data_IF_397748273633
#
_entry.id   IF_397748273633
#
_cell.length_a   1.000
_cell.length_b   1.000
_cell.length_c   1.000
_cell.angle_alpha   90.00
_cell.angle_beta   90.00
_cell.angle_gamma   90.00
#
_symmetry.space_group_name_H-M   'P 1'
#
loop_
_entity.id
_entity.type
_entity.pdbx_description
1 polymer ?
#
# COMPACT_ATOMS: atom_id res chain seq x y z
N UNK A 1 -5.16 16.13 19.09
CA UNK A 1 -4.39 17.02 19.81
C UNK A 1 -2.74 16.46 19.83
N UNK A 2 -1.85 16.67 19.67
CA UNK A 2 -0.28 16.28 19.72
C UNK A 2 0.51 16.91 21.15
N UNK A 3 0.93 16.27 21.77
CA UNK A 3 1.51 16.80 22.93
C UNK A 3 2.71 16.22 23.32
N UNK A 4 4.19 17.12 22.80
CA UNK A 4 5.15 16.68 22.85
C UNK A 4 5.67 15.04 21.71
N UNK A 5 4.50 15.36 20.79
CA UNK A 5 4.93 14.43 19.81
C UNK A 5 4.20 13.32 19.53
N UNK A 6 3.78 13.41 20.99
CA UNK A 6 2.77 11.97 20.58
C UNK A 6 1.18 12.38 20.23
N UNK A 7 0.25 11.74 19.90
CA UNK A 7 -1.15 12.43 19.46
C UNK A 7 -1.96 11.73 20.70
N UNK A 8 -2.62 12.72 21.32
CA UNK A 8 -3.31 12.60 22.79
C UNK A 8 -5.17 13.04 22.14
N UNK A 9 -5.84 12.54 23.01
CA UNK A 9 -7.39 12.57 23.01
C UNK A 9 -7.40 14.39 23.42
N UNK A 10 -8.67 14.91 22.85
CA UNK A 10 -8.68 16.00 23.31
C UNK A 10 -9.56 16.65 24.67
N UNK A 11 -9.30 15.34 25.53
CA UNK A 11 -9.42 15.52 26.72
C UNK A 11 -8.82 15.08 27.78
N UNK A 12 -7.66 14.99 27.34
CA UNK A 12 -6.10 14.76 27.87
C UNK A 12 -5.91 16.31 28.55
N UNK A 13 -5.97 16.17 29.84
CA UNK A 13 -5.87 17.05 30.70
C UNK A 13 -3.97 17.73 30.35
N UNK A 14 -3.65 18.90 30.20
CA UNK A 14 -2.69 19.40 29.82
C UNK A 14 -2.10 19.60 32.03
N UNK A 15 -0.94 19.56 32.31
CA UNK A 15 -0.98 19.74 33.94
C UNK A 15 0.82 20.51 34.05
N UNK A 16 1.61 20.46 32.93
CA UNK A 16 2.76 20.92 32.47
C UNK A 16 2.82 21.97 31.17
N UNK A 17 3.89 22.38 31.52
CA UNK A 17 4.10 23.18 30.24
C UNK A 17 4.68 21.94 29.05
N UNK A 18 4.22 22.14 27.81
CA UNK A 18 4.07 21.06 26.83
C UNK A 18 4.21 21.75 25.34
N UNK A 19 5.19 21.23 24.36
CA UNK A 19 4.72 21.72 22.67
C UNK A 19 3.26 21.24 22.41
N UNK A 20 2.42 22.03 22.31
CA UNK A 20 0.89 21.47 21.66
C UNK A 20 1.00 21.33 20.71
N UNK A 21 0.12 21.12 19.73
CA UNK A 21 -0.09 21.31 17.95
C UNK A 21 -1.44 20.05 17.94
N UNK A 22 -2.29 21.26 17.21
CA UNK A 22 -3.50 21.05 17.10
C UNK A 22 -3.59 20.41 15.59
N UNK A 23 -4.23 19.06 15.74
CA UNK A 23 -3.87 18.70 14.61
C UNK A 23 -5.46 18.69 14.25
N UNK A 24 -5.68 18.83 12.55
CA UNK A 24 -6.87 18.72 11.57
C UNK A 24 -6.94 18.12 10.92
N UNK A 25 -8.30 17.76 9.67
CA UNK A 25 -7.66 16.79 8.64
C UNK A 25 -6.63 16.81 7.42
N UNK A 26 -5.78 17.90 7.25
CA UNK A 26 -4.92 17.86 6.89
C UNK A 26 -3.67 17.43 7.00
N UNK A 27 -3.41 17.48 8.47
CA UNK A 27 -2.68 16.35 9.02
C UNK A 27 -2.98 14.90 8.72
N UNK A 28 -1.85 13.91 8.61
CA UNK A 28 -2.20 12.59 8.86
C UNK A 28 -2.70 11.71 10.25
N UNK A 29 -2.13 12.17 11.26
CA UNK A 29 -2.12 11.75 12.09
C UNK A 29 -4.00 12.43 12.76
N UNK A 30 -4.26 13.34 12.09
CA UNK A 30 -5.88 14.04 12.48
C UNK A 30 -6.84 13.53 11.72
N UNK A 31 -6.07 13.34 9.83
CA UNK A 31 -7.20 12.28 9.27
C UNK A 31 -7.06 10.80 9.72
N UNK A 32 -6.68 10.60 10.22
CA UNK A 32 -6.47 9.36 11.16
C UNK A 32 -7.77 9.25 12.30
N UNK A 33 -7.79 9.45 13.39
CA UNK A 33 -8.60 9.99 14.30
C UNK A 33 -10.25 10.21 13.53
N UNK A 34 -10.32 10.63 12.30
CA UNK A 34 -11.32 11.49 11.79
C UNK A 34 -12.03 9.86 11.34
N UNK A 35 -11.29 9.35 10.66
CA UNK A 35 -11.16 7.98 9.58
C UNK A 35 -11.80 6.72 10.74
N UNK A 36 -11.11 6.66 11.84
CA UNK A 36 -11.58 6.23 12.91
C UNK A 36 -12.36 6.45 13.61
N UNK A 37 -12.98 7.22 13.84
CA UNK A 37 -14.23 7.68 14.58
C UNK A 37 -15.32 6.96 13.14
N UNK A 38 -14.99 7.38 12.05
CA UNK A 38 -15.95 6.97 10.94
C UNK A 38 -16.12 5.27 11.08
N UNK A 39 -15.13 4.37 11.25
CA UNK A 39 -15.12 3.57 11.63
C UNK A 39 -16.14 2.93 12.85
N UNK A 40 -16.11 3.87 14.18
CA UNK A 40 -16.87 2.88 15.01
C UNK A 40 -18.09 3.68 15.08
N UNK A 41 -18.55 5.16 13.87
CA UNK A 41 -19.84 5.23 13.05
C UNK A 41 -20.79 4.20 12.69
N UNK A 42 -20.04 3.31 11.24
CA UNK A 42 -20.12 2.22 10.78
C UNK A 42 -20.60 1.13 11.80
N UNK A 43 -19.73 1.07 12.33
CA UNK A 43 -20.41 -0.57 13.90
C UNK A 43 -21.35 -0.40 14.67
N UNK A 44 -21.63 1.07 14.93
CA UNK A 44 -22.55 1.24 15.76
C UNK A 44 -23.85 0.93 14.80
N UNK A 45 -24.01 1.49 13.34
CA UNK A 45 -24.70 1.34 12.23
C UNK A 45 -25.06 -0.07 12.04
N UNK A 46 -24.03 -0.70 11.96
CA UNK A 46 -24.06 -2.21 12.00
C UNK A 46 -24.71 -2.83 12.84
N UNK A 47 -24.79 -2.52 14.31
CA UNK A 47 -25.30 -3.03 15.54
C UNK A 47 -26.86 -2.54 15.49
N UNK A 48 -26.89 -1.36 15.14
CA UNK A 48 -28.53 -1.06 15.16
C UNK A 48 -29.35 -2.01 13.85
N UNK A 49 -28.86 -2.34 13.14
CA UNK A 49 -29.61 -3.12 11.89
C UNK A 49 -29.35 -4.75 12.29
N UNK A 50 -28.17 -4.95 12.81
CA UNK A 50 -27.69 -6.27 12.40
C UNK A 50 -26.90 -6.58 13.97
N UNK A 51 -28.05 -7.15 15.41
CA UNK A 51 -27.37 -6.72 16.59
C UNK A 51 -26.85 -7.92 17.05
N UNK A 52 -26.98 -9.30 16.06
CA UNK A 52 -26.63 -10.31 16.12
C UNK A 52 -24.47 -10.52 15.74
N UNK A 53 -24.67 -9.45 14.88
CA UNK A 53 -23.13 -9.46 14.11
C UNK A 53 -22.12 -8.87 15.49
N UNK A 54 -20.74 -9.97 15.12
CA UNK A 54 -19.54 -9.48 16.36
C UNK A 54 -18.69 -8.84 15.25
N UNK A 55 -18.27 -7.79 16.11
CA UNK A 55 -17.65 -6.83 15.74
C UNK A 55 -16.14 -7.34 16.31
N UNK A 56 -15.19 -7.05 15.16
CA UNK A 56 -13.86 -7.41 16.01
C UNK A 56 -12.95 -6.37 15.80
N UNK A 57 -12.08 -5.67 14.77
CA UNK A 57 -11.19 -4.52 14.62
C UNK A 57 -11.87 -2.90 13.37
N UNK A 58 -11.53 -2.20 13.97
CA UNK A 58 -12.03 -1.24 13.09
C UNK A 58 -10.78 -0.32 12.99
N UNK A 59 -10.11 -0.11 11.96
CA UNK A 59 -8.67 0.80 12.26
C UNK A 59 -9.05 1.99 10.89
N UNK A 60 -8.36 2.81 11.07
CA UNK A 60 -7.96 3.57 10.12
C UNK A 60 -7.29 3.51 9.18
N UNK A 61 -7.15 4.05 7.84
CA UNK A 61 -6.01 3.27 7.07
C UNK A 61 -5.53 4.24 5.97
N UNK A 62 -4.70 4.51 5.19
CA UNK A 62 -4.41 5.77 4.56
C UNK A 62 -5.02 6.35 3.65
N UNK A 63 -5.75 5.80 3.04
CA UNK A 63 -7.27 6.06 2.03
C UNK A 63 -8.10 5.60 2.95
N UNK A 64 -8.54 5.98 3.67
CA UNK A 64 -10.02 4.95 4.39
C UNK A 64 -9.93 4.84 5.54
N UNK A 65 -10.64 3.89 5.87
CA UNK A 65 -11.58 2.98 7.48
C UNK A 65 -11.46 1.56 6.60
N UNK A 66 -11.36 0.86 7.98
CA UNK A 66 -12.29 -0.79 7.43
C UNK A 66 -12.98 -0.96 8.91
N UNK A 67 -13.94 -1.95 9.38
CA UNK A 67 -14.29 -2.78 9.93
C UNK A 67 -14.35 -4.48 9.83
N UNK A 68 -13.60 -4.91 10.73
CA UNK A 68 -13.84 -6.52 10.27
C UNK A 68 -15.20 -7.03 11.20
N UNK A 69 -15.77 -7.97 10.88
CA UNK A 69 -17.48 -8.43 10.99
C UNK A 69 -18.22 -9.53 11.38
N UNK A 70 -17.86 -10.11 11.99
CA UNK A 70 -18.66 -11.90 11.72
C UNK A 70 -20.26 -11.65 12.02
N UNK A 71 -20.45 -12.23 11.03
CA UNK A 71 -21.69 -12.64 10.62
C UNK A 71 -22.55 -13.97 9.86
N UNK A 72 -23.47 -15.00 10.53
CA UNK A 72 -23.29 -15.71 9.93
C UNK A 72 -24.03 -16.02 8.00
N UNK A 73 -25.19 -14.82 7.91
CA UNK A 73 -25.16 -14.53 6.37
C UNK A 73 -24.40 -13.03 5.84
N UNK A 74 -23.81 -13.85 4.98
CA UNK A 74 -23.08 -12.62 4.23
C UNK A 74 -23.69 -11.58 3.65
N UNK A 75 -22.70 -10.49 4.37
CA UNK A 75 -23.08 -8.96 3.60
C UNK A 75 -23.10 -9.23 2.19
N UNK A 76 -24.01 -8.31 1.62
CA UNK A 76 -24.89 -7.86 0.18
C UNK A 76 -24.46 -6.15 -0.17
N UNK A 77 -24.19 -5.98 -1.38
CA UNK A 77 -24.46 -4.76 -1.52
C UNK A 77 -24.94 -3.95 -1.21
N UNK A 78 -25.94 -4.32 -1.11
CA UNK A 78 -27.02 -3.85 -0.53
C UNK A 78 -27.05 -3.27 0.90
N UNK A 79 -26.50 -3.72 1.50
CA UNK A 79 -26.24 -3.97 2.34
C UNK A 79 -25.51 -2.63 3.08
N UNK A 80 -24.38 -2.71 2.29
CA UNK A 80 -23.53 -1.04 2.29
C UNK A 80 -24.83 0.07 2.42
N UNK A 81 -25.99 0.05 1.51
CA UNK A 81 -26.05 1.04 1.28
C UNK A 81 -27.60 1.29 2.19
N UNK A 82 -27.93 0.29 3.14
CA UNK A 82 -28.68 0.10 4.17
C UNK A 82 -27.21 1.03 5.38
N UNK A 83 -26.52 0.47 5.99
CA UNK A 83 -25.50 0.74 7.03
C UNK A 83 -25.12 2.66 6.49
N UNK A 84 -25.20 2.96 5.58
CA UNK A 84 -24.78 4.29 5.44
C UNK A 84 -25.61 5.18 5.45
N UNK A 85 -27.09 4.76 5.13
CA UNK A 85 -28.43 5.45 5.44
C UNK A 85 -28.59 5.60 7.01
N UNK A 86 -28.09 4.34 7.71
CA UNK A 86 -28.15 4.46 9.81
C UNK A 86 -26.87 5.44 10.03
N UNK A 87 -25.48 5.32 9.13
CA UNK A 87 -24.46 6.30 9.44
C UNK A 87 -25.13 7.48 9.21
N UNK A 88 -25.57 7.69 8.48
CA UNK A 88 -26.12 9.33 8.66
C UNK A 88 -27.36 9.28 9.74
N UNK A 89 -27.94 8.78 10.25
CA UNK A 89 -28.83 9.11 11.43
C UNK A 89 -27.66 9.14 12.37
N UNK A 90 -26.94 8.80 12.65
CA UNK A 90 -25.95 8.50 13.74
C UNK A 90 -25.43 10.15 13.50
N UNK A 91 -24.79 9.82 12.60
CA UNK A 91 -24.52 11.73 12.28
C UNK A 91 -25.27 13.07 13.26
N UNK A 92 -26.34 12.89 12.38
CA UNK A 92 -27.54 13.74 12.63
C UNK A 92 -27.86 13.76 13.94
N UNK A 93 -27.60 12.80 14.99
CA UNK A 93 -27.82 12.43 16.35
C UNK A 93 -26.58 13.82 17.12
N UNK A 94 -25.60 14.37 16.51
CA UNK A 94 -24.72 14.39 16.75
C UNK A 94 -24.43 14.30 18.36
N UNK A 95 -24.24 12.80 18.78
CA UNK A 95 -23.88 11.93 19.94
C UNK A 95 -22.10 12.51 19.79
N UNK A 96 -22.05 12.94 21.60
CA UNK A 96 -20.55 12.61 22.16
C UNK A 96 -20.27 11.21 22.45
N UNK A 97 -19.04 11.89 22.30
CA UNK A 97 -17.49 10.56 22.24
C UNK A 97 -16.96 10.93 23.47
N UNK A 98 -17.29 9.72 23.79
CA UNK A 98 -16.99 10.11 25.69
C UNK A 98 -15.28 8.88 25.86
N UNK A 99 -14.64 9.21 26.19
CA UNK A 99 -13.58 7.92 26.82
C UNK A 99 -14.01 7.73 28.28
N UNK A 100 -13.53 6.25 28.40
CA UNK A 100 -13.57 5.71 29.87
C UNK A 100 -12.66 4.42 30.34
N UNK A 101 -12.22 4.10 30.75
CA UNK A 101 -11.43 3.17 30.96
C UNK A 101 -12.22 1.71 32.22
N UNK A 102 -11.70 0.79 32.10
CA UNK A 102 -11.96 -0.69 33.18
C UNK A 102 -11.16 -1.06 33.32
N UNK A 103 -10.98 -1.90 34.52
CA UNK A 103 -10.29 -3.12 34.90
C UNK A 103 -10.09 -4.32 33.74
N UNK A 104 -9.53 -5.25 33.94
CA UNK A 104 -9.36 -6.11 32.49
C UNK A 104 -10.40 -7.15 33.12
N UNK A 105 -11.08 -7.30 34.39
CA UNK A 105 -11.95 -8.60 34.70
C UNK A 105 -13.23 -7.54 34.44
N UNK A 106 -13.90 -6.33 34.88
CA UNK A 106 -14.91 -5.42 34.35
C UNK A 106 -14.67 -5.59 32.43
N UNK A 107 -13.56 -5.29 31.74
CA UNK A 107 -13.50 -5.42 30.99
C UNK A 107 -14.30 -6.45 29.98
N UNK A 108 -13.38 -7.66 30.29
CA UNK A 108 -13.96 -9.12 29.93
C UNK A 108 -15.42 -9.13 29.95
N UNK A 109 -15.97 -9.44 31.05
CA UNK A 109 -17.17 -9.14 31.78
C UNK A 109 -18.52 -8.41 31.06
N UNK A 110 -17.70 -7.24 30.67
CA UNK A 110 -18.53 -6.42 29.60
C UNK A 110 -19.26 -7.30 28.18
N UNK A 111 -17.84 -7.45 27.74
CA UNK A 111 -18.10 -7.97 26.43
C UNK A 111 -18.60 -9.15 26.40
N UNK A 112 -18.40 -10.23 27.19
CA UNK A 112 -19.15 -11.59 27.40
C UNK A 112 -20.41 -11.18 27.64
N UNK A 113 -20.87 -10.33 28.92
CA UNK A 113 -22.32 -9.70 28.61
C UNK A 113 -22.67 -9.78 27.32
N UNK A 114 -22.37 -8.98 26.45
CA UNK A 114 -22.30 -8.42 25.05
C UNK A 114 -22.16 -9.40 23.82
N UNK A 115 -21.70 -10.45 24.19
CA UNK A 115 -21.40 -11.73 23.13
C UNK A 115 -20.89 -11.20 21.94
N UNK A 116 -19.27 -10.44 22.39
CA UNK A 116 -18.80 -9.98 21.60
C UNK A 116 -17.31 -10.83 21.68
N UNK A 117 -16.62 -12.06 21.80
CA UNK A 117 -15.93 -12.71 21.53
C UNK A 117 -14.50 -12.31 21.38
N UNK A 118 -14.78 -11.64 20.02
CA UNK A 118 -12.99 -11.05 19.69
C UNK A 118 -12.53 -9.97 20.18
N UNK A 119 -13.37 -8.96 21.03
CA UNK A 119 -13.44 -8.05 22.09
C UNK A 119 -12.48 -9.18 22.82
N UNK A 120 -13.26 -10.20 23.61
CA UNK A 120 -12.61 -10.73 24.77
C UNK A 120 -11.36 -10.98 24.79
N UNK A 121 -11.33 -11.85 23.42
CA UNK A 121 -9.82 -12.39 22.85
C UNK A 121 -8.64 -10.78 22.56
N UNK A 122 -8.81 -10.19 22.28
CA UNK A 122 -8.61 -9.08 22.14
C UNK A 122 -7.68 -8.39 23.32
N UNK A 123 -8.68 -8.18 24.53
CA UNK A 123 -8.42 -7.70 25.69
C UNK A 123 -7.50 -8.79 26.70
N UNK A 124 -7.48 -10.39 26.44
CA UNK A 124 -6.94 -11.49 26.84
C UNK A 124 -5.33 -11.37 26.48
N UNK A 125 -4.85 -10.65 25.48
CA UNK A 125 -3.64 -10.44 24.57
C UNK A 125 -2.99 -9.42 25.08
N UNK A 126 -3.69 -8.34 25.46
CA UNK A 126 -3.15 -7.26 26.06
C UNK A 126 -2.06 -7.59 27.06
N UNK A 127 -0.72 -7.17 27.29
CA UNK A 127 0.13 -6.60 28.23
C UNK A 127 -0.32 -6.80 29.20
N UNK A 128 -0.13 -7.27 30.64
CA UNK A 128 -0.47 -6.91 32.09
C UNK A 128 0.02 -5.79 32.66
N UNK A 129 -1.41 -4.97 33.58
CA UNK A 129 -0.50 -3.58 33.15
C UNK A 129 -0.90 -2.52 32.41
N UNK A 130 -1.42 -2.87 31.40
CA UNK A 130 -1.82 -1.73 30.42
C UNK A 130 -3.28 -1.59 30.21
N UNK A 131 -3.28 -0.04 30.44
CA UNK A 131 -4.38 0.90 30.26
C UNK A 131 -5.52 0.26 29.28
N UNK A 132 -7.03 -0.28 30.00
CA UNK A 132 -8.01 -0.71 28.52
C UNK A 132 -8.93 0.31 28.64
N UNK A 133 -8.60 0.97 27.56
CA UNK A 133 -9.90 2.01 27.15
C UNK A 133 -10.80 1.63 26.10
N UNK A 134 -12.14 2.56 26.48
CA UNK A 134 -13.27 2.27 25.98
C UNK A 134 -13.75 3.97 25.44
N UNK A 135 -14.41 3.63 23.95
CA UNK A 135 -15.02 4.72 23.53
C UNK A 135 -16.33 4.46 23.03
N UNK A 136 -17.41 5.78 24.07
CA UNK A 136 -18.96 5.29 23.86
C UNK A 136 -19.74 6.93 23.23
N UNK A 137 -20.23 6.30 22.21
CA UNK A 137 -20.82 7.00 21.49
C UNK A 137 -22.56 6.80 21.27
N UNK A 138 -23.21 7.48 22.39
CA UNK A 138 -24.86 7.10 22.60
C UNK A 138 -24.78 5.74 23.58
N UNK A 139 -25.92 4.66 22.35
CA UNK A 139 -25.92 3.35 23.24
C UNK A 139 -24.72 2.50 22.52
N UNK A 140 -23.82 2.83 21.63
CA UNK A 140 -22.45 1.93 21.05
C UNK A 140 -21.15 2.79 22.19
N UNK A 141 -20.32 1.10 22.81
CA UNK A 141 -19.45 0.93 23.38
C UNK A 141 -18.15 -0.11 22.24
N UNK A 142 -17.23 0.56 22.27
CA UNK A 142 -16.11 0.14 21.55
C UNK A 142 -14.56 -0.45 22.26
N UNK A 143 -14.17 -1.23 22.50
CA UNK A 143 -12.95 -1.31 22.73
C UNK A 143 -11.86 -0.88 22.12
N UNK A 144 -11.06 0.40 22.15
CA UNK A 144 -10.31 1.22 21.79
C UNK A 144 -9.35 2.13 22.73
N UNK A 145 -7.93 2.16 22.00
CA UNK A 145 -7.35 2.92 22.45
C UNK A 145 -7.40 4.90 21.60
N UNK A 146 -8.17 4.71 20.99
CA UNK A 146 -8.48 6.15 20.45
C UNK A 146 -7.28 6.43 19.85
N UNK A 147 -7.21 7.60 19.38
CA UNK A 147 -8.09 9.12 19.49
C UNK A 147 -9.32 9.03 18.70
N UNK A 148 -10.00 9.42 19.15
CA UNK A 148 -11.37 10.20 18.19
C UNK A 148 -11.58 11.46 18.30
N UNK A 149 -13.25 11.71 17.45
CA UNK A 149 -13.27 13.07 17.45
C UNK A 149 -14.14 13.28 18.72
N UNK A 150 -14.55 15.01 18.94
CA UNK A 150 -15.47 14.79 20.52
C UNK A 150 -16.94 14.44 20.49
N UNK A 151 -17.19 14.23 18.69
CA UNK A 151 -18.81 13.90 18.34
C UNK A 151 -18.64 13.21 17.22
N UNK A 152 -19.43 12.43 16.85
CA UNK A 152 -19.83 11.99 15.85
C UNK A 152 -20.57 13.04 14.40
N UNK A 153 -21.02 14.61 15.02
CA UNK A 153 -21.51 15.43 13.85
C UNK A 153 -20.39 16.06 12.96
N UNK A 154 -18.97 15.86 12.67
CA UNK A 154 -18.29 16.50 11.83
C UNK A 154 -17.80 15.47 10.38
N UNK A 155 -18.28 14.26 10.65
CA UNK A 155 -18.43 13.21 9.78
C UNK A 155 -19.94 13.42 9.02
N UNK A 156 -19.51 14.30 7.73
CA UNK A 156 -21.11 14.28 6.87
C UNK A 156 -20.72 13.63 6.15
N UNK A 157 -19.66 13.61 5.33
CA UNK A 157 -19.13 12.70 3.96
C UNK A 157 -18.48 11.55 4.53
N UNK A 158 -19.22 10.34 3.40
CA UNK A 158 -18.54 9.21 3.23
C UNK A 158 -19.17 8.22 2.48
N UNK A 159 -18.32 7.20 2.27
CA UNK A 159 -19.13 5.99 1.31
C UNK A 159 -18.47 4.62 1.64
N UNK A 160 -18.92 4.08 1.55
CA UNK A 160 -18.63 2.25 1.77
C UNK A 160 -18.44 1.99 0.24
N UNK A 161 -17.49 1.14 0.51
CA UNK A 161 -16.53 1.24 -0.81
C UNK A 161 -16.61 -0.19 -1.34
N UNK A 162 -16.77 -1.28 -0.21
CA UNK A 162 -16.61 -2.90 -0.52
C UNK A 162 -16.56 -3.28 0.29
N UNK A 163 -16.85 -4.90 0.37
CA UNK A 163 -16.83 -6.01 0.82
C UNK A 163 -15.58 -7.11 0.70
N UNK A 164 -14.95 -7.44 1.80
CA UNK A 164 -13.85 -8.48 1.25
C UNK A 164 -13.70 -9.71 2.21
N UNK A 165 -13.25 -10.71 2.34
CA UNK A 165 -13.26 -12.00 3.68
C UNK A 165 -12.00 -11.13 3.70
N UNK A 166 -11.72 -11.25 5.19
CA UNK A 166 -10.43 -11.10 5.88
C UNK A 166 -10.50 -12.34 7.26
N UNK A 167 -8.77 -12.81 6.97
CA UNK A 167 -8.93 -13.85 8.00
C UNK A 167 -8.73 -13.06 9.54
N UNK A 168 -9.39 -13.70 10.41
CA UNK A 168 -9.09 -13.25 12.05
C UNK A 168 -7.60 -13.36 12.24
N UNK A 169 -7.06 -12.55 12.51
CA UNK A 169 -5.19 -12.01 12.99
C UNK A 169 -4.52 -12.45 11.52
N UNK A 170 -4.95 -12.07 10.65
CA UNK A 170 -4.36 -12.49 9.20
C UNK A 170 -3.99 -14.18 9.07
N UNK A 171 -4.02 -14.73 9.75
CA UNK A 171 -3.95 -16.84 9.85
C UNK A 171 -5.30 -16.98 9.12
N UNK A 172 -4.73 -18.17 7.87
CA UNK A 172 -6.24 -19.03 6.82
C UNK A 172 -6.44 -20.22 8.39
N UNK A 173 -6.19 -20.11 9.50
CA UNK A 173 -6.13 -21.19 10.49
C UNK A 173 -7.33 -20.77 10.99
N UNK A 174 -7.62 -19.23 10.86
CA UNK A 174 -9.03 -18.41 11.69
C UNK A 174 -10.18 -18.74 11.28
N UNK A 175 -11.35 -17.85 11.49
CA UNK A 175 -12.41 -17.89 11.21
C UNK A 175 -12.03 -16.55 9.79
N UNK A 176 -12.78 -16.62 8.72
CA UNK A 176 -12.99 -15.57 7.54
C UNK A 176 -14.33 -15.13 8.44
N UNK A 177 -13.58 -13.46 8.08
CA UNK A 177 -14.35 -12.36 8.48
C UNK A 177 -14.94 -11.64 7.54
N UNK A 178 -15.95 -11.00 7.59
CA UNK A 178 -15.86 -10.28 6.08
C UNK A 178 -16.01 -8.35 6.73
N UNK A 179 -14.74 -7.94 5.81
CA UNK A 179 -13.91 -6.69 5.98
C UNK A 179 -15.13 -5.68 5.41
N UNK A 180 -15.61 -4.57 5.85
CA UNK A 180 -16.29 -3.76 5.06
C UNK A 180 -15.28 -2.40 5.20
N UNK A 181 -15.02 -2.12 3.77
CA UNK A 181 -14.23 -0.87 3.56
C UNK A 181 -15.32 0.20 3.32
N UNK A 182 -14.70 1.67 4.01
CA UNK A 182 -14.99 2.75 3.58
C UNK A 182 -14.07 3.98 3.78
N UNK A 183 -14.66 5.52 2.63
CA UNK A 183 -14.16 6.40 2.77
C UNK A 183 -14.60 7.69 3.45
N UNK A 184 -14.04 8.45 3.95
CA UNK A 184 -14.34 9.57 5.09
C UNK A 184 -13.76 10.96 4.76
N UNK A 185 -14.36 12.36 4.54
CA UNK A 185 -14.13 13.30 4.06
C UNK A 185 -14.94 14.36 5.36
N UNK A 186 -14.59 15.63 5.44
CA UNK A 186 -15.02 16.62 6.67
C UNK A 186 -16.20 17.35 5.79
N UNK A 187 -15.83 17.40 4.49
CA UNK A 187 -16.89 17.93 3.29
C UNK A 187 -17.39 16.78 1.89
N UNK A 188 -18.60 16.94 1.41
CA UNK A 188 -19.00 16.55 0.29
C UNK A 188 -18.08 16.48 -0.77
N UNK A 189 -17.54 18.00 -1.48
CA UNK A 189 -16.56 18.31 -2.10
C UNK A 189 -15.44 17.03 -2.02
N UNK A 190 -15.39 17.23 -1.08
CA UNK A 190 -14.03 16.27 -1.17
C UNK A 190 -13.87 14.98 -1.73
N UNK A 191 -15.09 14.46 -0.99
CA UNK A 191 -15.69 13.06 -1.35
C UNK A 191 -16.25 12.90 -3.06
N UNK A 192 -17.01 13.89 -3.04
CA UNK A 192 -17.05 13.24 -4.51
C UNK A 192 -15.86 14.05 -5.13
N UNK A 193 -14.91 14.43 -5.22
CA UNK A 193 -14.04 14.77 -5.79
C UNK A 193 -12.53 13.45 -5.82
N UNK A 194 -12.73 12.50 -4.66
CA UNK A 194 -12.24 11.32 -4.58
C UNK A 194 -13.06 10.44 -4.94
N UNK A 195 -14.47 10.10 -5.37
CA UNK A 195 -14.48 9.04 -5.76
C UNK A 195 -14.44 8.89 -7.47
N UNK A 196 -14.70 10.78 -8.22
CA UNK A 196 -14.66 10.57 -9.45
C UNK A 196 -13.36 10.44 -9.81
N UNK A 197 -11.85 11.00 -9.20
CA UNK A 197 -10.75 10.81 -9.20
C UNK A 197 -10.84 8.68 -9.21
N UNK A 198 -11.36 8.09 -8.63
CA UNK A 198 -11.50 6.35 -8.44
C UNK A 198 -12.39 6.27 -9.99
N UNK A 199 -12.99 7.00 -10.05
CA UNK A 199 -13.46 6.33 -11.32
C UNK A 199 -12.81 6.50 -12.85
N UNK A 200 -12.35 7.96 -12.40
CA UNK A 200 -10.94 8.14 -13.79
C UNK A 200 -10.15 7.14 -13.65
N UNK A 201 -9.21 6.60 -12.55
CA UNK A 201 -8.69 5.97 -12.42
C UNK A 201 -8.76 4.02 -12.99
N UNK A 202 -10.36 3.77 -12.75
CA UNK A 202 -10.93 2.46 -13.34
C UNK A 202 -10.99 2.61 -14.57
N UNK A 203 -11.10 4.17 -15.68
CA UNK A 203 -11.40 4.29 -16.86
C UNK A 203 -10.40 4.11 -17.44
N UNK A 204 -8.55 4.12 -16.64
CA UNK A 204 -7.48 4.43 -17.11
C UNK A 204 -6.89 2.64 -16.56
N UNK A 205 -7.00 2.08 -16.56
CA UNK A 205 -6.97 0.65 -15.72
C UNK A 205 -6.07 0.36 -16.93
N UNK A 206 -5.05 0.23 -16.55
CA UNK A 206 -3.69 -0.32 -18.33
C UNK A 206 -4.03 -1.89 -18.59
N UNK A 207 -4.61 -2.74 -17.12
CA UNK A 207 -5.53 -4.20 -18.11
C UNK A 207 -6.63 -4.08 -18.92
N UNK A 208 -7.72 -2.78 -18.67
CA UNK A 208 -8.69 -2.90 -19.25
C UNK A 208 -8.16 -2.47 -20.81
N UNK A 209 -7.40 -1.47 -20.47
CA UNK A 209 -6.96 -0.34 -21.84
C UNK A 209 -6.14 -1.29 -22.90
N UNK A 210 -5.38 -2.36 -21.90
CA UNK A 210 -4.35 -3.26 -23.03
C UNK A 210 -5.19 -4.03 -23.70
N UNK A 211 -6.38 -4.36 -22.95
CA UNK A 211 -7.17 -5.58 -23.43
C UNK A 211 -7.86 -5.16 -24.87
N UNK A 212 -8.73 -3.90 -24.47
CA UNK A 212 -9.85 -2.97 -25.61
C UNK A 212 -8.46 -2.38 -26.83
N UNK A 213 -7.61 -2.02 -26.52
CA UNK A 213 -6.65 -2.00 -27.51
C UNK A 213 -5.60 -2.95 -28.17
N UNK A 214 -6.09 -3.82 -27.42
CA UNK A 214 -5.00 -5.66 -28.25
C UNK A 214 -3.46 -5.08 -28.43
N UNK A 215 -2.88 -4.31 -27.00
CA UNK A 215 -1.22 -4.33 -26.56
C UNK A 215 -1.06 -5.13 -26.01
N UNK A 216 -1.22 -5.61 -25.23
CA UNK A 216 -0.78 -7.12 -24.49
C UNK A 216 -1.59 -8.17 -23.98
N UNK A 217 -0.93 -9.44 -23.91
CA UNK A 217 -1.95 -10.27 -23.32
C UNK A 217 -0.89 -11.07 -22.28
N UNK A 218 -1.52 -11.78 -21.44
CA UNK A 218 -1.36 -12.87 -20.66
C UNK A 218 -2.32 -14.11 -20.85
N UNK A 219 -1.01 -15.44 -20.77
CA UNK A 219 -1.74 -16.51 -20.95
C UNK A 219 -1.58 -17.48 -19.95
N UNK A 220 -1.91 -18.79 -19.53
CA UNK A 220 -1.79 -19.72 -19.07
C UNK A 220 -0.42 -20.36 -19.13
N UNK A 221 0.31 -20.39 -20.43
CA UNK A 221 1.67 -20.83 -20.72
C UNK A 221 2.70 -20.23 -19.99
N UNK A 222 2.24 -18.89 -19.59
CA UNK A 222 3.17 -17.68 -18.94
C UNK A 222 2.78 -17.06 -18.08
N UNK A 223 2.41 -17.38 -17.04
CA UNK A 223 1.40 -16.79 -15.92
C UNK A 223 2.55 -15.50 -14.67
N UNK A 224 2.10 -14.15 -15.24
CA UNK A 224 3.04 -12.90 -15.18
C UNK A 224 4.18 -12.58 -15.99
N UNK A 225 4.25 -13.27 -17.51
CA UNK A 225 5.36 -13.66 -18.58
C UNK A 225 4.22 -12.32 -19.62
N UNK A 226 4.24 -10.91 -19.83
CA UNK A 226 3.43 -10.13 -20.65
C UNK A 226 3.78 -10.46 -22.22
N UNK A 227 2.73 -11.01 -22.85
CA UNK A 227 2.70 -11.02 -24.31
C UNK A 227 2.57 -9.36 -25.38
N UNK A 228 3.55 -8.96 -25.41
CA UNK A 228 3.05 -7.62 -25.98
C UNK A 228 3.03 -7.97 -27.88
N UNK A 229 1.52 -7.68 -28.11
CA UNK A 229 0.85 -7.56 -29.48
C UNK A 229 1.45 -6.51 -30.40
N UNK A 230 1.47 -6.53 -31.77
CA UNK A 230 2.04 -6.03 -32.59
C UNK A 230 1.84 -4.14 -32.10
N UNK A 231 0.49 -3.49 -31.70
CA UNK A 231 0.28 -2.10 -31.41
C UNK A 231 0.99 -1.97 -30.14
N UNK A 232 0.63 -2.99 -28.78
CA UNK A 232 2.02 -2.86 -28.02
C UNK A 232 3.32 -2.70 -28.05
N UNK A 233 3.67 -3.51 -29.17
CA UNK A 233 5.00 -3.12 -29.27
C UNK A 233 5.52 -1.78 -29.89
N UNK A 234 4.40 -1.40 -31.30
CA UNK A 234 4.75 0.02 -31.87
C UNK A 234 4.74 0.89 -30.65
N UNK A 235 3.91 1.01 -29.40
CA UNK A 235 3.63 1.77 -28.11
C UNK A 235 5.34 1.67 -27.65
N UNK A 236 5.31 0.05 -27.41
CA UNK A 236 6.62 -0.05 -26.78
C UNK A 236 7.98 0.86 -27.46
N UNK A 237 8.21 0.90 -29.00
CA UNK A 237 9.03 0.88 -29.31
C UNK A 237 9.32 2.33 -29.86
N UNK A 238 8.00 3.23 -29.72
CA UNK A 238 8.55 4.71 -29.64
C UNK A 238 8.49 5.20 -27.88
N UNK A 239 8.37 4.72 -26.96
CA UNK A 239 9.03 4.97 -26.10
C UNK A 239 10.51 4.38 -25.44
N UNK A 240 10.58 3.39 -26.34
CA UNK A 240 12.11 2.98 -26.35
C UNK A 240 12.90 4.35 -27.16
N UNK A 241 12.84 4.55 -28.21
CA UNK A 241 13.52 5.35 -29.46
C UNK A 241 13.42 7.01 -28.69
N UNK A 242 12.68 7.12 -27.76
CA UNK A 242 12.34 8.44 -27.04
C UNK A 242 13.43 8.14 -25.83
N UNK A 243 13.10 7.19 -24.99
CA UNK A 243 14.62 7.15 -24.23
C UNK A 243 15.53 7.16 -24.68
N UNK A 244 16.04 6.40 -25.90
CA UNK A 244 17.58 6.05 -26.37
C UNK A 244 17.80 7.69 -26.80
N UNK A 245 16.91 8.89 -27.30
CA UNK A 245 17.42 9.79 -27.75
C UNK A 245 17.82 10.85 -26.61
N UNK A 246 16.89 10.63 -25.32
CA UNK A 246 16.88 11.69 -24.11
C UNK A 246 18.28 11.11 -23.27
N UNK A 247 18.61 9.63 -23.30
CA UNK A 247 19.46 9.01 -22.76
C UNK A 247 21.26 9.64 -23.32
N UNK A 248 20.96 9.60 -24.71
CA UNK A 248 22.06 9.82 -25.39
C UNK A 248 22.69 11.34 -25.30
N UNK A 249 21.21 12.60 -25.64
CA UNK A 249 21.92 13.59 -25.28
C UNK A 249 22.04 14.08 -23.74
N UNK A 250 21.89 13.73 -22.74
CA UNK A 250 22.65 13.71 -21.44
C UNK A 250 23.88 12.24 -21.15
N UNK A 251 24.54 12.10 -22.64
CA UNK A 251 26.04 11.40 -22.66
C UNK A 251 25.97 10.06 -21.98
N UNK A 252 24.69 9.09 -21.73
CA UNK A 252 24.85 8.10 -21.52
C UNK A 252 25.21 6.88 -22.98
N UNK A 253 25.77 6.21 -22.93
CA UNK A 253 25.85 4.55 -24.00
C UNK A 253 25.63 3.64 -23.58
N UNK A 254 24.79 3.20 -24.58
CA UNK A 254 23.72 2.05 -24.55
C UNK A 254 24.77 0.91 -24.58
N UNK A 255 24.50 -0.32 -23.56
CA UNK A 255 25.36 -1.67 -23.35
C UNK A 255 24.24 -2.56 -23.34
N UNK A 256 24.02 -4.00 -23.64
CA UNK A 256 23.75 -4.76 -23.68
C UNK A 256 24.53 -6.04 -22.67
N UNK A 257 23.76 -6.47 -21.97
CA UNK A 257 24.72 -7.52 -20.49
C UNK A 257 23.55 -9.07 -21.37
N UNK A 258 24.48 -10.24 -20.99
CA UNK A 258 23.90 -11.53 -21.65
C UNK A 258 22.51 -11.87 -20.58
N UNK A 259 21.35 -12.62 -20.66
CA UNK A 259 20.28 -13.13 -20.00
C UNK A 259 20.48 -14.24 -18.80
N UNK A 260 21.88 -15.13 -19.26
CA UNK A 260 22.16 -16.03 -18.64
C UNK A 260 23.63 -15.91 -18.29
N UNK A 261 23.84 -15.89 -17.25
CA UNK A 261 24.92 -15.84 -16.61
C UNK A 261 25.34 -16.81 -15.42
N UNK A 262 26.79 -16.99 -15.39
CA UNK A 262 27.27 -18.32 -14.50
C UNK A 262 27.02 -17.95 -12.87
N UNK A 263 26.89 -18.97 -11.59
CA UNK A 263 26.58 -18.76 -10.73
C UNK A 263 27.68 -18.05 -10.13
N UNK A 264 28.62 -18.12 -10.59
CA UNK A 264 30.27 -17.32 -9.97
C UNK A 264 30.09 -15.83 -9.75
N UNK A 265 29.14 -15.11 -10.62
CA UNK A 265 28.98 -13.86 -10.72
C UNK A 265 28.05 -13.24 -9.66
N UNK A 266 26.71 -14.46 -9.60
CA UNK A 266 26.08 -14.13 -8.58
C UNK A 266 26.54 -14.60 -6.72
N UNK A 267 26.98 -15.15 -6.58
CA UNK A 267 27.51 -15.13 -5.80
C UNK A 267 29.12 -13.93 -5.15
N UNK A 268 29.85 -13.85 -6.19
CA UNK A 268 30.39 -12.48 -6.11
C UNK A 268 29.62 -11.21 -5.88
N UNK A 269 28.56 -10.91 -6.42
CA UNK A 269 27.92 -9.93 -6.33
C UNK A 269 26.89 -9.83 -4.85
N UNK A 270 26.57 -11.06 -4.48
CA UNK A 270 26.39 -11.60 -3.17
C UNK A 270 24.45 -12.21 -3.36
N UNK A 271 23.74 -11.86 -5.06
CA UNK A 271 22.39 -12.17 -5.07
C UNK A 271 22.73 -13.85 -4.88
N UNK A 272 23.16 -14.57 -5.37
CA UNK A 272 22.98 -16.10 -4.72
C UNK A 272 22.58 -16.51 -3.23
N UNK A 273 23.17 -15.46 -2.56
CA UNK A 273 22.85 -15.62 -1.02
C UNK A 273 21.71 -14.98 -0.49
N UNK A 274 21.17 -13.58 -0.93
CA UNK A 274 20.03 -12.87 -0.28
C UNK A 274 19.20 -12.40 -1.31
N UNK A 275 19.00 -13.28 -2.85
CA UNK A 275 18.37 -12.69 -3.65
C UNK A 275 17.54 -14.08 -4.42
N UNK A 276 18.11 -15.25 -3.96
CA UNK A 276 17.74 -16.67 -4.27
C UNK A 276 16.66 -16.96 -4.81
N UNK A 277 15.69 -17.17 -4.02
CA UNK A 277 14.25 -17.10 -4.14
C UNK A 277 13.45 -16.49 -5.12
N UNK A 278 14.31 -15.24 -5.62
CA UNK A 278 13.28 -14.33 -6.79
C UNK A 278 14.58 -14.52 -8.21
N UNK A 279 14.99 -15.86 -7.99
CA UNK A 279 15.74 -15.96 -9.30
C UNK A 279 15.45 -17.65 -10.02
N UNK A 280 15.18 -17.34 -11.24
CA UNK A 280 14.85 -18.53 -12.12
C UNK A 280 17.01 -19.14 -12.14
N UNK A 281 16.88 -20.30 -11.70
CA UNK A 281 17.86 -20.84 -12.36
C UNK A 281 18.11 -22.22 -13.07
N UNK A 282 19.06 -22.63 -13.58
CA UNK A 282 19.24 -23.60 -14.69
C UNK A 282 20.55 -24.59 -14.20
N UNK A 283 20.90 -25.48 -14.76
CA UNK A 283 21.88 -26.13 -15.42
C UNK A 283 22.48 -25.87 -16.65
N UNK A 284 23.91 -25.77 -17.09
CA UNK A 284 24.44 -25.97 -18.24
C UNK A 284 25.77 -26.61 -18.41
N UNK A 285 26.09 -27.74 -19.10
CA UNK A 285 26.89 -28.87 -18.63
C UNK A 285 27.48 -29.07 -17.26
N UNK A 286 26.47 -29.18 -16.23
CA UNK A 286 26.66 -29.53 -14.93
C UNK A 286 27.05 -28.38 -14.20
N UNK A 287 27.29 -27.02 -14.29
CA UNK A 287 27.42 -25.71 -13.83
C UNK A 287 26.05 -25.29 -13.68
N UNK A 288 25.87 -24.20 -12.68
CA UNK A 288 24.64 -23.94 -12.09
C UNK A 288 24.75 -22.41 -13.08
N UNK A 289 23.46 -21.94 -13.41
CA UNK A 289 23.20 -20.43 -13.90
C UNK A 289 22.19 -19.76 -14.14
N UNK A 290 22.17 -18.48 -13.56
CA UNK A 290 21.01 -17.98 -13.77
C UNK A 290 20.54 -17.49 -14.30
N UNK A 291 19.56 -17.14 -15.04
CA UNK A 291 18.41 -15.84 -15.29
C UNK A 291 18.78 -14.56 -14.57
N UNK A 292 19.33 -13.32 -15.61
CA UNK A 292 19.15 -12.27 -14.91
C UNK A 292 18.14 -11.38 -13.88
N UNK A 293 18.32 -11.26 -12.83
CA UNK A 293 17.16 -10.71 -12.03
C UNK A 293 17.54 -9.51 -11.93
N UNK A 294 18.25 -8.74 -12.26
CA UNK A 294 19.17 -7.22 -12.30
C UNK A 294 20.46 -7.43 -13.01
N UNK A 295 20.72 -5.64 -13.52
CA UNK A 295 21.56 -5.94 -14.88
C UNK A 295 22.81 -5.40 -14.16
N UNK A 296 23.00 -4.86 -13.24
CA UNK A 296 24.55 -4.32 -12.29
C UNK A 296 25.55 -5.58 -12.28
N UNK A 297 25.33 -6.66 -11.84
CA UNK A 297 26.65 -7.46 -12.06
C UNK A 297 27.39 -7.67 -13.64
N UNK A 298 26.30 -7.52 -14.52
CA UNK A 298 26.90 -7.74 -16.45
C UNK A 298 27.50 -6.39 -16.07
N UNK A 299 26.90 -5.26 -15.82
CA UNK A 299 27.24 -3.77 -15.89
C UNK A 299 28.75 -3.81 -15.62
N UNK A 300 28.93 -4.36 -14.32
CA UNK A 300 30.74 -4.01 -13.72
C UNK A 300 31.06 -5.18 -14.67
N UNK A 301 30.78 -6.19 -15.45
CA UNK A 301 31.95 -6.77 -16.22
C UNK A 301 32.28 -6.00 -17.46
N UNK A 302 31.18 -5.29 -18.00
CA UNK A 302 31.65 -3.89 -18.52
C UNK A 302 32.85 -3.59 -18.42
N UNK A 303 32.11 -2.39 -17.28
CA UNK A 303 32.95 -1.69 -16.77
C UNK A 303 34.72 -2.11 -16.33
N UNK A 304 34.83 -3.13 -16.19
CA UNK A 304 35.85 -4.22 -15.78
C UNK A 304 36.56 -4.96 -17.22
N UNK A 305 36.25 -4.81 -18.49
CA UNK A 305 36.81 -5.14 -19.56
C UNK A 305 38.31 -4.57 -19.73
N UNK A 306 38.54 -3.41 -19.72
CA UNK A 306 39.63 -2.65 -19.83
C UNK A 306 39.82 -1.26 -18.72
N UNK A 307 41.23 -1.26 -18.79
CA UNK A 307 41.46 -0.31 -17.49
C UNK A 307 40.71 1.03 -18.09
N UNK A 308 40.81 1.62 -16.72
CA UNK A 308 39.88 3.25 -16.89
C UNK A 308 41.24 4.46 -16.44
N UNK A 309 40.93 5.06 -17.19
CA UNK A 309 41.58 6.57 -16.68
C UNK A 309 40.25 7.23 -15.90
N UNK A 310 41.29 8.13 -15.08
CA UNK A 310 39.84 8.35 -14.37
C UNK A 310 39.16 10.40 -14.99
N UNK A 311 40.10 10.23 -15.79
CA UNK A 311 39.73 11.50 -16.94
C UNK A 311 38.38 10.98 -17.80
N UNK A 312 38.18 9.40 -17.90
CA UNK A 312 36.82 8.94 -18.71
C UNK A 312 36.18 9.10 -17.86
N UNK A 313 36.32 9.40 -16.29
CA UNK A 313 34.56 9.34 -15.55
C UNK A 313 34.06 11.09 -15.46
N UNK A 314 32.83 11.42 -15.85
CA UNK A 314 31.80 10.29 -15.45
C UNK A 314 31.62 9.08 -16.54
N UNK A 315 31.94 7.86 -16.32
CA UNK A 315 30.84 7.00 -17.25
C UNK A 315 29.67 6.51 -17.14
N UNK A 316 28.69 6.90 -17.97
CA UNK A 316 27.11 6.81 -17.89
C UNK A 316 26.68 5.69 -18.60
N UNK A 317 26.97 4.26 -18.49
CA UNK A 317 26.68 3.24 -19.04
C UNK A 317 24.82 2.74 -19.22
N UNK A 318 24.20 3.02 -19.78
CA UNK A 318 22.27 2.56 -19.68
C UNK A 318 22.25 1.52 -20.59
N UNK A 319 21.15 0.46 -19.97
CA UNK A 319 20.98 -0.25 -20.35
C UNK A 319 19.22 -0.63 -20.35
N UNK A 320 18.40 -1.04 -21.49
CA UNK A 320 17.48 -1.26 -21.70
C UNK A 320 17.09 -2.55 -21.53
N UNK A 321 17.48 -3.01 -19.89
CA UNK A 321 18.22 -4.45 -19.46
C UNK A 321 16.31 -5.52 -19.39
N UNK A 322 16.40 -6.67 -20.09
CA UNK A 322 15.62 -7.36 -19.85
C UNK A 322 15.75 -8.24 -18.56
N UNK A 323 15.17 -8.18 -17.71
CA UNK A 323 15.33 -8.98 -16.25
C UNK A 323 14.31 -9.94 -15.58
N UNK A 324 14.17 -10.59 -14.93
CA UNK A 324 13.03 -11.78 -14.99
C UNK A 324 13.01 -12.43 -13.15
N UNK A 325 12.09 -11.87 -12.52
CA UNK A 325 12.80 -12.07 -11.39
C UNK A 325 11.02 -13.05 -10.83
N UNK A 326 11.31 -14.04 -10.02
CA UNK A 326 10.36 -15.21 -9.31
C UNK A 326 9.46 -14.29 -8.60
N UNK A 327 8.18 -13.44 -8.83
CA UNK A 327 7.32 -12.86 -8.50
C UNK A 327 6.27 -14.35 -7.70
N UNK A 328 5.82 -14.27 -6.60
CA UNK A 328 4.69 -15.12 -6.29
C UNK A 328 3.27 -14.92 -6.85
N UNK A 329 2.82 -15.69 -7.17
CA UNK A 329 1.56 -15.83 -8.06
C UNK A 329 0.73 -15.21 -7.71
N UNK A 330 0.61 -14.62 -6.37
CA UNK A 330 -0.83 -13.68 -5.25
C UNK A 330 -0.23 -12.24 -5.25
N UNK A 331 0.89 -12.23 -5.93
CA UNK A 331 1.65 -10.58 -5.99
C UNK A 331 1.70 -9.69 -7.45
N UNK A 332 1.26 -10.68 -8.34
CA UNK A 332 0.82 -10.55 -10.34
C UNK A 332 -0.27 -9.56 -10.46
N UNK A 333 0.16 -8.61 -11.06
CA UNK A 333 -0.88 -7.58 -11.10
C UNK A 333 -0.21 -6.40 -12.45
N UNK A 334 -1.04 -6.93 -13.37
CA UNK A 334 -1.28 -6.25 -15.04
C UNK A 334 0.36 -6.29 -15.45
N UNK A 335 0.74 -5.34 -16.12
CA UNK A 335 1.93 -4.80 -16.28
C UNK A 335 2.93 -4.22 -15.20
N UNK A 336 2.51 -4.40 -13.69
CA UNK A 336 2.58 -3.44 -12.63
C UNK A 336 3.69 -4.08 -11.90
N UNK A 337 3.45 -5.63 -11.78
CA UNK A 337 4.18 -6.85 -11.14
C UNK A 337 4.03 -7.88 -12.15
N UNK A 338 5.03 -8.06 -12.77
CA UNK A 338 5.36 -9.34 -13.55
C UNK A 338 6.41 -10.17 -13.98
N UNK A 339 6.88 -11.09 -13.89
CA UNK A 339 7.97 -11.93 -13.87
C UNK A 339 9.09 -11.46 -15.03
N UNK A 340 8.76 -10.81 -15.67
CA UNK A 340 9.88 -10.54 -17.05
C UNK A 340 9.63 -9.04 -17.54
N UNK A 341 10.24 -8.13 -17.61
CA UNK A 341 10.12 -6.97 -17.57
C UNK A 341 11.50 -6.22 -17.67
N UNK A 342 11.33 -4.87 -19.23
CA UNK A 342 12.34 -4.12 -19.72
C UNK A 342 12.56 -2.87 -18.50
N UNK A 343 13.69 -2.93 -17.91
CA UNK A 343 14.50 -1.76 -17.02
C UNK A 343 14.86 -0.27 -18.12
N UNK A 344 14.70 0.42 -17.97
CA UNK A 344 15.39 1.61 -17.96
C UNK A 344 16.82 1.92 -17.11
N UNK A 345 17.33 0.84 -17.12
CA UNK A 345 18.67 0.73 -16.07
C UNK A 345 19.86 1.67 -16.70
N UNK A 346 20.84 2.03 -15.47
CA UNK A 346 22.02 2.43 -15.53
C UNK A 346 23.27 2.82 -14.42
N UNK A 347 24.15 2.41 -15.04
CA UNK A 347 25.37 2.15 -13.82
C UNK A 347 26.43 3.74 -14.53
N UNK A 348 26.31 4.26 -13.14
CA UNK A 348 27.58 5.96 -13.28
C UNK A 348 28.58 5.60 -12.66
N UNK A 349 29.66 5.30 -13.17
CA UNK A 349 31.05 5.35 -12.43
C UNK A 349 31.85 7.10 -12.73
N UNK A 350 31.50 7.13 -11.37
CA UNK A 350 32.54 8.33 -10.70
C UNK A 350 33.30 8.09 -9.70
N UNK A 351 34.48 9.37 -9.79
CA UNK A 351 35.07 10.18 -8.54
C UNK A 351 33.55 10.17 -7.78
N UNK A 352 34.46 10.63 -6.27
CA UNK A 352 33.56 11.24 -5.32
C UNK A 352 33.15 12.31 -5.47
N UNK A 353 34.20 13.90 -5.88
CA UNK A 353 34.08 15.10 -6.11
C UNK A 353 32.96 15.45 -7.36
N UNK A 354 32.53 14.26 -8.11
CA UNK A 354 31.14 14.09 -9.40
C UNK A 354 30.09 13.69 -8.97
N UNK A 355 29.69 13.22 -7.76
CA UNK A 355 28.61 12.63 -7.15
C UNK A 355 27.76 13.55 -7.06
N UNK A 356 27.48 14.73 -6.91
CA UNK A 356 25.93 15.44 -6.68
C UNK A 356 25.76 16.54 -8.12
N UNK A 357 27.00 16.40 -8.89
CA UNK A 357 26.26 16.77 -10.47
C UNK A 357 25.74 15.48 -11.00
N UNK A 358 26.05 14.19 -10.55
CA UNK A 358 25.60 12.96 -11.33
C UNK A 358 23.38 12.85 -10.66
N UNK A 359 23.95 13.02 -9.31
CA UNK A 359 22.88 12.93 -8.94
C UNK A 359 21.82 13.84 -9.32
N UNK A 360 22.28 15.35 -9.46
CA UNK A 360 21.56 16.40 -10.40
C UNK A 360 20.57 16.36 -11.64
N UNK A 361 21.87 15.49 -12.35
CA UNK A 361 21.66 14.78 -13.60
C UNK A 361 20.91 14.10 -13.71
N UNK A 362 20.91 12.59 -13.00
CA UNK A 362 19.55 12.14 -13.09
C UNK A 362 18.56 12.25 -12.72
N UNK A 363 18.28 13.17 -11.56
CA UNK A 363 17.24 14.25 -11.22
C UNK A 363 16.45 14.69 -12.41
N UNK A 364 17.11 15.55 -13.37
CA UNK A 364 17.03 16.15 -14.27
C UNK A 364 16.27 15.48 -15.26
N UNK A 365 16.85 14.75 -15.65
CA UNK A 365 16.83 13.39 -16.37
C UNK A 365 14.87 12.38 -16.40
N UNK A 366 15.35 12.52 -15.07
CA UNK A 366 13.70 11.70 -14.00
C UNK A 366 12.58 13.08 -14.95
N UNK A 367 12.78 14.12 -14.38
CA UNK A 367 12.00 15.38 -14.96
C UNK A 367 11.35 15.36 -16.02
N UNK A 368 12.33 15.22 -16.68
CA UNK A 368 12.47 15.27 -18.12
C UNK A 368 11.20 14.20 -19.06
N UNK A 369 11.69 13.17 -18.66
CA UNK A 369 10.93 12.02 -19.25
C UNK A 369 9.44 11.87 -18.59
N UNK A 370 9.12 12.39 -17.24
CA UNK A 370 7.72 12.34 -16.71
C UNK A 370 7.15 13.42 -16.78
N UNK A 371 8.09 14.83 -17.24
CA UNK A 371 6.93 16.00 -17.59
C UNK A 371 6.43 15.87 -18.82
N UNK A 372 6.55 14.97 -19.80
CA UNK A 372 6.40 14.51 -20.86
C UNK A 372 4.93 13.91 -21.20
N UNK A 373 4.53 13.27 -20.04
CA UNK A 373 3.50 11.82 -19.56
C UNK A 373 3.07 12.28 -18.48
#
# INVERSE_FOLDING_TARGET
>A
GEVDGEVVDLRTVIDKDCELNILTFNDEKGKGAFRHTTSHIMAQAIKRLYPDVKLAIGPSIENGFYYDVDRETPFAAEDLEKIEKEMKKIVKEALPIERFTKTREDAIAYFKEKDEPYKVELIEDLPEGEEISFYQQGEFVDLCAGPHLMTTKPVKAFKLTSLAGAYWRGSEKNKMLTRIYGISYPKKAQLDEYLTMLEEAKKRDHRKLGKELGLFMMCEEGPGFPFFLPKGMLLKTTLLDYWRELHKKAGYVEVSTPIILSRHLWETSGHWNHYKENMYTTQIDGEDYAIKPMNCPGGMLVYKMEPRSYKELPLRLGELGLVHRHEKSGQLHGLMRVRCFTQDDAHIFMRDDQIEDEIKGVTRLINEVYTQF
#
